data_IF_216390158343
#
_entry.id   IF_216390158343
#
_cell.length_a   1.000
_cell.length_b   1.000
_cell.length_c   1.000
_cell.angle_alpha   90.00
_cell.angle_beta   90.00
_cell.angle_gamma   90.00
#
_symmetry.space_group_name_H-M   'P 1'
#
loop_
_entity.id
_entity.type
_entity.pdbx_description
1 polymer ?
#
# COMPACT_ATOMS: atom_id res chain seq x y z
N UNK A 1 -11.08 14.02 -12.43
CA UNK A 1 -11.76 13.67 -11.08
C UNK A 1 -11.58 11.88 -11.12
N UNK A 2 -10.14 11.85 -10.01
CA UNK A 2 -9.42 10.46 -9.79
C UNK A 2 -9.77 9.81 -9.06
N UNK A 3 -9.85 8.60 -8.32
CA UNK A 3 -10.05 8.23 -6.87
C UNK A 3 -9.41 7.09 -6.79
N UNK A 4 -8.27 7.00 -6.14
CA UNK A 4 -7.11 5.84 -6.16
C UNK A 4 -7.68 5.56 -4.21
N UNK A 5 -7.58 3.65 -4.63
CA UNK A 5 -7.61 3.83 -3.02
C UNK A 5 -6.22 2.73 -2.77
N UNK A 6 -5.74 2.85 -1.20
CA UNK A 6 -4.23 1.95 -1.25
C UNK A 6 -4.29 1.30 0.37
N UNK A 7 -4.03 0.25 0.11
CA UNK A 7 -3.75 0.17 1.63
C UNK A 7 -2.28 -0.87 1.36
N UNK A 8 -1.73 -1.06 2.78
CA UNK A 8 -0.10 -1.48 2.45
C UNK A 8 0.26 -3.21 2.22
N UNK A 9 1.85 -3.54 1.73
CA UNK A 9 2.48 -2.54 1.51
C UNK A 9 3.52 -3.25 1.09
N UNK A 10 3.75 -1.82 0.10
CA UNK A 10 5.01 -2.40 -1.17
C UNK A 10 6.28 -1.05 -0.62
N UNK A 11 6.99 -1.25 -1.46
CA UNK A 11 8.36 -1.05 -1.76
C UNK A 11 7.88 -0.06 -2.84
N UNK A 12 7.62 1.37 -2.93
CA UNK A 12 6.90 2.04 -4.22
C UNK A 12 8.94 2.80 -4.71
N UNK A 13 8.72 1.92 -5.99
CA UNK A 13 9.30 2.47 -6.73
C UNK A 13 8.38 2.96 -7.99
N UNK A 14 7.85 4.32 -8.22
CA UNK A 14 7.08 4.95 -9.66
C UNK A 14 8.13 5.80 -10.35
N UNK A 15 8.50 5.31 -11.20
CA UNK A 15 9.55 5.68 -12.24
C UNK A 15 8.35 6.31 -13.92
N UNK A 16 8.59 7.16 -14.58
CA UNK A 16 7.92 7.66 -15.58
C UNK A 16 8.60 7.59 -16.53
N UNK A 17 7.59 7.22 -17.74
CA UNK A 17 8.48 6.90 -18.97
C UNK A 17 7.52 7.79 -20.05
N UNK A 18 7.92 8.80 -20.74
CA UNK A 18 6.71 9.21 -21.79
C UNK A 18 7.46 8.84 -23.52
N UNK A 19 6.46 8.61 -23.75
CA UNK A 19 7.06 8.58 -25.78
C UNK A 19 5.76 9.05 -26.26
N UNK A 20 5.99 9.83 -27.49
CA UNK A 20 4.96 10.19 -28.37
C UNK A 20 5.62 11.18 -29.19
N UNK A 21 5.48 11.18 -30.29
CA UNK A 21 5.37 11.95 -31.78
C UNK A 21 4.22 12.19 -31.95
N UNK A 22 3.53 13.80 -32.74
CA UNK A 22 2.28 14.21 -33.28
C UNK A 22 1.44 14.59 -32.05
N UNK A 23 1.04 15.18 -31.11
CA UNK A 23 0.22 16.00 -29.91
C UNK A 23 -0.03 14.80 -29.38
N UNK A 24 0.31 13.51 -29.19
CA UNK A 24 -0.65 12.67 -28.28
C UNK A 24 0.90 11.91 -27.66
N UNK A 25 0.80 11.45 -26.46
CA UNK A 25 1.66 10.71 -25.92
C UNK A 25 1.03 9.30 -25.06
N UNK A 26 1.90 8.50 -24.51
CA UNK A 26 2.09 7.43 -23.38
C UNK A 26 2.51 7.62 -22.45
N UNK A 27 2.06 7.30 -21.13
CA UNK A 27 2.81 7.72 -19.91
C UNK A 27 2.64 6.13 -19.00
N UNK A 28 3.79 5.79 -18.91
CA UNK A 28 3.71 5.13 -17.78
C UNK A 28 4.16 4.97 -16.52
N UNK A 29 3.83 4.12 -15.75
CA UNK A 29 3.27 4.42 -14.47
C UNK A 29 3.55 2.88 -13.39
N UNK A 30 4.30 2.48 -12.79
CA UNK A 30 4.68 1.08 -12.40
C UNK A 30 4.79 1.36 -10.83
N UNK A 31 4.94 0.19 -10.29
CA UNK A 31 5.24 -0.09 -8.87
C UNK A 31 5.55 -1.71 -8.72
N UNK A 32 6.58 -1.43 -8.05
CA UNK A 32 7.10 -3.36 -7.40
C UNK A 32 7.13 -3.34 -6.46
N UNK A 33 6.62 -4.84 -5.78
CA UNK A 33 6.23 -4.97 -4.21
C UNK A 33 7.41 -6.24 -4.42
N UNK A 34 8.46 -5.73 -3.96
CA UNK A 34 9.77 -6.64 -3.72
C UNK A 34 10.37 -5.98 -2.30
N UNK A 35 10.11 -7.13 -1.06
CA UNK A 35 10.70 -7.37 -0.04
C UNK A 35 12.21 -7.29 -0.56
N UNK A 36 12.88 -6.02 0.39
CA UNK A 36 14.04 -5.14 0.86
C UNK A 36 14.08 -4.34 -0.29
N UNK A 37 15.11 -3.20 0.06
CA UNK A 37 15.18 -1.50 -0.88
C UNK A 37 16.07 -1.98 -1.89
N UNK A 38 15.24 -1.59 -3.24
CA UNK A 38 15.86 -1.55 -4.46
C UNK A 38 16.16 -0.41 -5.38
N UNK A 39 17.58 -0.17 -6.06
CA UNK A 39 17.94 0.99 -6.94
C UNK A 39 17.07 0.77 -8.08
N UNK A 40 15.65 1.94 -8.38
CA UNK A 40 15.20 2.40 -9.39
C UNK A 40 16.23 2.81 -10.26
N UNK A 41 16.30 3.05 -11.93
CA UNK A 41 16.86 4.11 -12.40
C UNK A 41 15.96 4.45 -13.79
N UNK A 42 15.64 5.68 -14.07
CA UNK A 42 14.58 6.38 -14.61
C UNK A 42 14.30 5.74 -16.59
N UNK A 43 13.38 5.94 -16.60
CA UNK A 43 13.15 5.69 -18.13
C UNK A 43 11.49 4.15 -18.20
N UNK A 44 11.96 4.18 -19.74
CA UNK A 44 11.51 3.15 -20.00
C UNK A 44 12.27 1.57 -19.56
N UNK A 45 13.37 1.86 -18.97
CA UNK A 45 13.81 0.58 -18.70
C UNK A 45 14.13 0.81 -17.11
N UNK A 46 13.41 -0.09 -16.76
CA UNK A 46 13.44 -0.13 -14.68
C UNK A 46 14.17 -1.25 -14.64
N UNK A 47 15.00 -0.96 -13.33
CA UNK A 47 16.14 -2.52 -12.56
C UNK A 47 15.23 -2.45 -11.22
N UNK A 48 15.16 -3.47 -11.09
CA UNK A 48 15.42 -4.08 -9.69
C UNK A 48 15.85 -5.37 -9.59
N UNK A 49 16.05 -5.31 -7.73
CA UNK A 49 16.91 -6.95 -7.50
C UNK A 49 15.50 -7.43 -7.14
N UNK A 50 15.46 -8.80 -6.67
CA UNK A 50 14.54 -9.93 -5.95
C UNK A 50 15.54 -11.42 -5.64
N UNK A 51 14.98 -11.52 -4.60
CA UNK A 51 16.01 -12.69 -3.90
C UNK A 51 14.89 -13.93 -4.93
N UNK A 52 15.94 -15.09 -5.09
CA UNK A 52 15.08 -16.20 -5.73
C UNK A 52 14.33 -16.45 -4.50
N UNK A 53 13.37 -17.62 -5.14
CA UNK A 53 11.88 -18.22 -4.49
C UNK A 53 11.02 -17.21 -3.49
N UNK A 54 11.23 -15.52 -3.77
CA UNK A 54 10.38 -14.83 -3.30
C UNK A 54 9.51 -14.55 -4.15
N UNK A 55 8.00 -14.53 -4.27
CA UNK A 55 7.05 -13.77 -4.96
C UNK A 55 7.47 -12.02 -5.02
N UNK A 56 7.21 -12.17 -6.27
CA UNK A 56 7.29 -10.47 -6.54
C UNK A 56 6.10 -10.35 -7.72
N UNK A 57 5.58 -8.81 -6.78
CA UNK A 57 4.37 -7.94 -7.82
C UNK A 57 4.33 -6.90 -8.52
N UNK A 58 4.43 -6.96 -9.84
CA UNK A 58 4.48 -5.55 -10.56
C UNK A 58 3.28 -5.44 -10.59
N UNK A 59 2.97 -3.90 -10.62
CA UNK A 59 1.86 -3.18 -11.20
C UNK A 59 2.30 -2.46 -12.03
N UNK A 60 1.18 -2.24 -13.17
CA UNK A 60 1.95 -1.43 -14.41
C UNK A 60 0.77 -1.12 -14.88
N UNK A 61 0.65 0.45 -15.20
CA UNK A 61 -0.26 1.60 -15.98
C UNK A 61 0.06 2.38 -16.54
N UNK A 62 -0.54 2.18 -17.61
CA UNK A 62 -0.44 3.36 -18.63
C UNK A 62 -1.15 4.24 -19.27
N UNK A 63 -0.87 5.52 -19.37
CA UNK A 63 -2.32 6.52 -19.90
C UNK A 63 -1.90 6.86 -21.26
N UNK A 64 -2.74 7.32 -21.85
CA UNK A 64 -2.68 7.87 -22.87
C UNK A 64 -3.46 9.28 -22.78
N UNK A 65 -2.46 10.46 -23.79
CA UNK A 65 -2.91 11.70 -23.99
C UNK A 65 -2.65 12.83 -25.06
N UNK A 66 -3.84 13.17 -25.20
CA UNK A 66 -5.54 13.13 -25.26
C UNK A 66 -6.06 11.23 -24.76
N UNK A 67 -7.31 11.73 -23.99
CA UNK A 67 -7.80 9.90 -23.97
C UNK A 67 -7.91 9.33 -25.44
N UNK A 68 -7.51 7.98 -25.30
CA UNK A 68 -8.01 7.11 -26.49
C UNK A 68 -8.14 5.83 -25.81
N UNK A 69 -8.39 4.68 -26.64
CA UNK A 69 -8.32 3.48 -26.22
C UNK A 69 -7.09 3.24 -26.42
N UNK A 70 -6.50 2.62 -25.32
CA UNK A 70 -4.68 1.99 -24.71
C UNK A 70 -5.22 0.55 -24.75
N UNK A 71 -4.02 0.07 -25.22
CA UNK A 71 -3.95 -1.59 -24.48
C UNK A 71 -2.69 -1.95 -24.19
N UNK A 72 -2.42 -2.14 -23.07
CA UNK A 72 -0.92 -3.53 -22.71
C UNK A 72 -1.73 -4.35 -22.85
N UNK A 73 -0.05 -4.82 -23.87
CA UNK A 73 0.35 -6.52 -23.97
C UNK A 73 1.76 -6.87 -23.29
N UNK A 74 1.55 -8.19 -22.21
CA UNK A 74 2.74 -8.69 -22.51
C UNK A 74 3.77 -9.33 -23.48
N UNK A 75 5.03 -8.60 -23.60
CA UNK A 75 5.71 -9.61 -24.96
C UNK A 75 7.14 -10.47 -24.42
N UNK A 76 7.33 -10.26 -23.41
CA UNK A 76 8.41 -11.03 -22.39
C UNK A 76 8.07 -11.25 -21.15
N UNK A 77 7.84 -12.33 -20.20
CA UNK A 77 7.46 -12.84 -19.04
C UNK A 77 8.70 -13.96 -18.23
N UNK A 78 8.77 -14.11 -17.07
CA UNK A 78 9.50 -15.02 -16.31
C UNK A 78 8.48 -16.50 -15.90
N UNK A 79 7.47 -16.26 -16.56
CA UNK A 79 6.61 -17.52 -16.21
C UNK A 79 4.75 -17.02 -15.44
N UNK A 80 3.84 -17.91 -15.84
CA UNK A 80 2.65 -17.82 -15.53
C UNK A 80 1.83 -17.00 -16.51
N UNK A 81 0.16 -16.83 -16.08
CA UNK A 81 -0.54 -16.64 -17.34
C UNK A 81 -0.48 -14.75 -16.83
N UNK A 82 -0.26 -14.14 -18.12
CA UNK A 82 0.07 -12.63 -18.43
C UNK A 82 -1.58 -11.80 -18.61
N UNK A 83 -1.79 -10.89 -17.81
CA UNK A 83 -2.92 -9.96 -17.96
C UNK A 83 -2.80 -9.11 -18.74
N UNK A 84 -3.30 -9.27 -19.88
CA UNK A 84 -3.40 -8.21 -20.97
C UNK A 84 -4.45 -7.21 -20.26
N UNK A 85 -4.09 -5.87 -20.48
CA UNK A 85 -5.32 -4.98 -20.03
C UNK A 85 -5.39 -3.88 -21.23
N UNK A 86 -6.80 -3.49 -21.49
CA UNK A 86 -7.42 -2.30 -22.42
C UNK A 86 -7.74 -1.60 -21.80
N UNK A 87 -8.25 -0.12 -22.39
CA UNK A 87 -9.28 1.09 -21.33
C UNK A 87 -8.94 2.13 -22.11
N UNK A 88 -10.42 2.79 -22.29
CA UNK A 88 -10.52 4.53 -22.38
C UNK A 88 -9.32 5.26 -21.61
N UNK A 89 -8.13 5.67 -22.41
CA UNK A 89 -7.42 6.92 -21.12
C UNK A 89 -6.58 6.49 -20.42
N UNK A 90 -7.04 5.08 -19.61
CA UNK A 90 -5.89 4.41 -19.45
C UNK A 90 -5.97 2.78 -19.12
N UNK A 91 -5.04 2.18 -18.83
CA UNK A 91 -4.72 0.60 -18.65
C UNK A 91 -3.94 0.21 -17.95
N UNK A 92 -4.30 -0.92 -17.13
CA UNK A 92 -3.63 -1.25 -15.88
C UNK A 92 -3.55 -2.81 -15.71
N UNK A 93 -2.31 -3.39 -15.77
CA UNK A 93 -2.48 -4.60 -15.51
C UNK A 93 -1.56 -5.17 -14.15
N UNK A 94 -1.71 -6.22 -13.40
CA UNK A 94 -0.70 -6.90 -12.22
C UNK A 94 -0.31 -8.49 -12.69
N UNK A 95 1.09 -8.13 -12.63
CA UNK A 95 1.87 -9.14 -12.45
C UNK A 95 2.67 -9.28 -11.74
N UNK A 96 2.22 -10.93 -11.19
CA UNK A 96 3.02 -11.81 -10.31
C UNK A 96 3.50 -12.54 -10.73
N UNK A 97 5.20 -13.19 -9.78
CA UNK A 97 5.81 -14.21 -10.45
C UNK A 97 6.88 -14.60 -9.16
N UNK A 98 7.28 -15.30 -9.10
CA UNK A 98 8.72 -15.96 -8.30
C UNK A 98 9.39 -16.72 -9.50
N UNK A 99 10.84 -16.05 -9.01
CA UNK A 99 12.02 -16.68 -9.28
C UNK A 99 12.80 -17.56 -9.35
N UNK A 100 12.40 -18.97 -9.92
CA UNK A 100 12.55 -20.42 -9.99
C UNK A 100 13.88 -20.31 -8.99
N UNK A 101 14.11 -21.19 -8.42
CA UNK A 101 15.46 -21.90 -7.80
C UNK A 101 16.15 -22.39 -8.62
N UNK A 102 17.56 -21.34 -7.88
CA UNK A 102 18.89 -21.69 -8.26
C UNK A 102 19.26 -20.39 -9.75
N UNK A 103 18.17 -19.56 -9.83
CA UNK A 103 18.58 -18.68 -10.55
C UNK A 103 19.51 -17.13 -10.17
N UNK A 104 19.90 -17.20 -8.81
CA UNK A 104 20.53 -16.08 -8.37
C UNK A 104 21.75 -15.87 -9.25
N UNK A 105 22.48 -14.59 -9.49
CA UNK A 105 22.99 -13.96 -10.22
C UNK A 105 22.83 -13.94 -11.87
N UNK A 106 21.49 -14.34 -12.09
CA UNK A 106 21.01 -13.91 -13.11
C UNK A 106 20.31 -12.65 -13.16
N UNK A 107 20.32 -12.31 -14.55
CA UNK A 107 19.68 -10.97 -14.92
C UNK A 107 18.18 -11.48 -15.86
N UNK A 108 17.25 -11.20 -15.77
CA UNK A 108 15.76 -11.46 -16.84
C UNK A 108 15.16 -10.26 -16.83
N UNK A 109 14.24 -10.34 -18.00
CA UNK A 109 13.71 -9.10 -18.29
C UNK A 109 12.08 -9.56 -18.61
N UNK A 110 11.39 -8.79 -18.03
CA UNK A 110 9.78 -8.50 -18.14
C UNK A 110 9.58 -7.36 -19.17
N UNK A 111 8.75 -7.43 -20.10
CA UNK A 111 8.78 -6.57 -21.42
C UNK A 111 7.09 -6.54 -21.67
N UNK A 112 6.50 -5.42 -21.47
CA UNK A 112 5.00 -4.97 -21.77
C UNK A 112 5.25 -3.99 -22.94
N UNK A 113 4.18 -4.36 -24.07
CA UNK A 113 3.75 -2.82 -24.70
C UNK A 113 2.43 -2.16 -24.78
N UNK A 114 2.75 -1.16 -24.44
CA UNK A 114 1.59 -0.31 -24.91
C UNK A 114 1.04 0.07 -26.31
N UNK A 115 0.12 0.15 -26.85
CA UNK A 115 -0.46 0.96 -27.87
C UNK A 115 -1.38 1.85 -27.82
N UNK A 116 -2.10 2.63 -28.28
CA UNK A 116 -2.88 3.82 -28.61
C UNK A 116 -3.49 4.16 -29.81
N UNK A 117 -4.32 4.33 -30.01
CA UNK A 117 -4.42 4.78 -31.20
C UNK A 117 -4.07 5.92 -32.04
N UNK A 118 -3.03 5.72 -33.15
CA UNK A 118 -2.29 7.09 -33.52
C UNK A 118 -1.25 7.39 -32.47
N UNK A 119 -0.66 6.24 -31.82
CA UNK A 119 0.68 6.69 -31.12
C UNK A 119 1.40 5.01 -31.13
N UNK A 120 2.84 5.64 -31.75
CA UNK A 120 3.31 4.73 -31.85
C UNK A 120 3.57 3.96 -30.76
N UNK A 121 3.46 2.51 -31.05
CA UNK A 121 3.56 1.37 -29.61
C UNK A 121 4.65 2.08 -28.86
N UNK A 122 4.96 1.91 -27.24
CA UNK A 122 5.86 2.32 -26.84
C UNK A 122 6.40 0.83 -25.60
N UNK A 123 7.18 -0.25 -25.80
CA UNK A 123 7.56 -0.88 -24.79
C UNK A 123 8.22 -0.51 -24.09
N UNK A 124 7.89 -1.07 -22.47
CA UNK A 124 8.57 -0.63 -21.15
C UNK A 124 9.44 -2.29 -21.02
N UNK A 125 10.74 -2.13 -20.56
CA UNK A 125 11.43 -3.15 -20.47
C UNK A 125 12.02 -2.86 -18.88
N UNK A 126 11.96 -3.94 -18.39
CA UNK A 126 11.82 -4.03 -16.73
C UNK A 126 12.99 -5.46 -16.28
N UNK A 127 13.96 -4.64 -15.88
CA UNK A 127 15.53 -5.53 -16.13
C UNK A 127 15.10 -6.06 -13.89
N UNK A 128 15.36 -7.26 -14.21
CA UNK A 128 15.32 -8.14 -12.88
C UNK A 128 16.49 -8.48 -12.85
N UNK A 129 17.45 -8.37 -11.31
CA UNK A 129 18.69 -9.12 -11.46
C UNK A 129 18.14 -10.05 -9.89
N UNK A 130 18.40 -11.56 -9.80
CA UNK A 130 17.82 -12.05 -9.13
C UNK A 130 19.18 -11.95 -8.02
N UNK A 131 19.10 -11.95 -6.61
CA UNK A 131 20.13 -12.05 -5.87
C UNK A 131 19.85 -13.64 -4.90
N UNK A 132 21.16 -13.76 -4.10
CA UNK A 132 20.72 -14.95 -3.36
C UNK A 132 19.54 -14.81 -3.05
N UNK A 133 19.02 -16.46 -1.77
CA UNK A 133 17.81 -16.17 -1.13
C UNK A 133 18.27 -15.33 0.37
N UNK A 134 17.09 -14.34 0.26
CA UNK A 134 17.88 -13.82 1.39
C UNK A 134 16.75 -13.95 2.63
N UNK A 135 16.76 -14.76 3.61
CA UNK A 135 15.64 -15.18 5.00
C UNK A 135 14.72 -14.23 5.57
N UNK A 136 15.34 -13.06 5.22
CA UNK A 136 14.87 -11.55 5.52
C UNK A 136 13.98 -10.91 4.32
N UNK A 137 13.56 -11.60 3.40
CA UNK A 137 12.87 -11.08 2.18
C UNK A 137 11.72 -12.28 1.61
N UNK A 138 11.69 -13.35 2.22
CA UNK A 138 10.84 -14.11 2.50
C UNK A 138 9.59 -13.60 2.69
N UNK A 139 8.70 -13.08 1.34
CA UNK A 139 7.09 -12.77 2.23
C UNK A 139 6.72 -13.97 2.66
N UNK A 140 5.42 -13.41 3.76
CA UNK A 140 4.69 -14.80 4.07
C UNK A 140 3.50 -14.97 3.05
N UNK A 141 2.91 -16.17 2.70
CA UNK A 141 1.90 -16.54 1.96
C UNK A 141 1.07 -15.18 1.99
N UNK A 142 0.27 -14.90 0.60
CA UNK A 142 -0.32 -13.87 -0.16
C UNK A 142 -1.35 -14.08 0.84
N UNK A 143 -1.68 -13.37 2.21
CA UNK A 143 -2.68 -13.35 2.60
C UNK A 143 -3.94 -12.79 1.43
N UNK A 144 -4.43 -13.78 1.62
CA UNK A 144 -5.60 -13.98 0.30
C UNK A 144 -6.09 -12.35 0.58
N UNK A 145 -6.52 -12.05 -1.32
CA UNK A 145 -7.05 -10.53 -1.46
C UNK A 145 -7.62 -10.01 -0.55
N UNK A 146 -7.58 -8.41 0.01
CA UNK A 146 -8.78 -7.77 -0.14
C UNK A 146 -10.14 -8.33 0.67
N UNK A 147 -10.13 -8.31 1.89
CA UNK A 147 -11.12 -8.49 2.98
C UNK A 147 -12.74 -8.44 2.01
N UNK A 148 -13.39 -9.34 1.99
CA UNK A 148 -14.81 -8.49 1.08
C UNK A 148 -15.16 -7.37 2.13
N UNK A 149 -15.77 -6.07 1.52
CA UNK A 149 -16.37 -5.00 2.31
C UNK A 149 -17.46 -5.62 3.40
N UNK A 150 -17.82 -6.88 3.32
CA UNK A 150 -18.72 -7.14 4.40
C UNK A 150 -17.37 -7.91 5.65
N UNK A 151 -16.51 -8.10 5.52
CA UNK A 151 -15.52 -8.08 6.81
C UNK A 151 -14.75 -7.27 7.08
N UNK A 152 -14.78 -6.32 6.35
CA UNK A 152 -14.16 -5.16 6.83
C UNK A 152 -15.10 -4.16 7.81
N UNK A 153 -14.49 -4.07 9.22
CA UNK A 153 -15.36 -3.34 10.04
C UNK A 153 -14.62 -1.82 10.41
N UNK A 154 -14.99 -0.88 9.97
CA UNK A 154 -14.42 0.46 10.01
C UNK A 154 -14.71 0.85 11.45
N UNK A 155 -13.81 1.70 11.85
CA UNK A 155 -13.60 2.35 13.30
C UNK A 155 -15.00 3.28 14.00
N UNK A 156 -16.08 3.30 14.80
CA UNK A 156 -17.19 4.11 15.00
C UNK A 156 -16.61 3.81 16.48
N UNK A 157 -17.15 5.01 17.33
CA UNK A 157 -17.34 5.01 18.38
C UNK A 157 -18.50 4.68 19.54
N UNK A 158 -19.45 4.44 18.56
CA UNK A 158 -20.70 3.93 19.32
C UNK A 158 -20.95 2.17 18.72
N UNK A 159 -19.78 1.81 18.20
CA UNK A 159 -19.62 0.72 17.93
C UNK A 159 -18.10 -0.65 18.40
N UNK A 160 -17.99 -0.71 19.54
CA UNK A 160 -16.96 -1.28 20.25
C UNK A 160 -16.97 -2.47 19.31
N UNK A 161 -15.40 -3.25 19.21
CA UNK A 161 -15.63 -4.54 18.67
C UNK A 161 -16.21 -5.56 19.63
N UNK A 162 -16.18 -7.20 19.42
CA UNK A 162 -16.93 -7.76 20.08
C UNK A 162 -16.30 -9.52 19.49
N UNK A 163 -16.13 -10.38 20.58
CA UNK A 163 -15.27 -11.35 19.72
C UNK A 163 -16.33 -12.13 18.65
N UNK A 164 -17.46 -11.66 18.28
CA UNK A 164 -18.01 -12.13 16.69
C UNK A 164 -17.49 -11.35 15.75
N UNK A 165 -16.66 -10.62 15.92
CA UNK A 165 -15.91 -9.94 14.96
C UNK A 165 -14.70 -10.82 14.44
N UNK A 166 -14.16 -11.87 15.08
CA UNK A 166 -12.89 -12.37 14.76
C UNK A 166 -13.23 -13.57 14.16
N UNK A 167 -13.52 -13.31 12.88
CA UNK A 167 -14.09 -15.22 12.24
C UNK A 167 -12.77 -15.65 11.34
N UNK A 168 -11.54 -14.85 11.65
CA UNK A 168 -10.07 -15.82 11.09
C UNK A 168 -9.66 -16.98 12.16
N UNK A 169 -9.38 -17.58 11.32
CA UNK A 169 -8.42 -18.84 11.95
C UNK A 169 -7.30 -18.50 12.59
N UNK A 170 -6.96 -18.65 14.10
CA UNK A 170 -5.53 -18.90 14.53
C UNK A 170 -4.54 -18.98 13.47
N UNK A 171 -3.55 -18.55 12.81
CA UNK A 171 -2.09 -18.64 12.27
C UNK A 171 -1.36 -19.98 12.95
N UNK A 172 -1.31 -21.04 12.25
CA UNK A 172 -0.25 -22.50 12.78
C UNK A 172 0.88 -21.69 13.52
N UNK A 173 1.70 -20.98 12.93
CA UNK A 173 3.15 -20.11 13.33
C UNK A 173 2.62 -19.27 14.22
N UNK A 174 1.36 -18.97 15.06
CA UNK A 174 1.33 -17.86 16.32
C UNK A 174 2.49 -18.19 17.13
N UNK A 175 2.22 -16.99 18.36
CA UNK A 175 3.26 -17.60 19.46
C UNK A 175 2.00 -18.00 20.44
N UNK A 176 2.22 -19.40 20.94
CA UNK A 176 2.01 -20.35 21.90
C UNK A 176 0.87 -19.37 22.75
N UNK A 177 1.51 -18.48 23.37
CA UNK A 177 1.12 -17.73 24.17
C UNK A 177 0.10 -16.27 23.72
N UNK A 178 -0.34 -16.32 22.57
CA UNK A 178 -0.76 -15.06 21.89
C UNK A 178 -2.52 -15.96 22.22
N UNK A 179 -3.26 -15.04 22.81
CA UNK A 179 -4.71 -15.49 22.75
C UNK A 179 -5.66 -14.97 21.79
N UNK A 180 -4.97 -13.92 20.81
CA UNK A 180 -5.90 -13.37 20.13
C UNK A 180 -4.96 -12.17 18.90
N UNK A 181 -5.54 -12.36 17.89
CA UNK A 181 -4.56 -11.29 16.91
C UNK A 181 -5.63 -10.49 16.25
N UNK A 182 -5.39 -9.04 16.21
CA UNK A 182 -6.03 -8.17 15.56
C UNK A 182 -5.50 -7.91 13.86
N UNK A 183 -5.99 -7.60 12.92
CA UNK A 183 -5.63 -7.36 11.83
C UNK A 183 -6.62 -5.92 11.41
N UNK A 184 -5.76 -5.02 11.09
CA UNK A 184 -6.05 -4.04 10.96
C UNK A 184 -5.48 -3.39 9.80
N UNK A 185 -6.35 -2.28 9.23
CA UNK A 185 -6.21 -2.05 7.66
C UNK A 185 -6.40 -0.17 8.13
N UNK A 186 -5.32 0.77 7.41
CA UNK A 186 -5.61 1.79 7.43
C UNK A 186 -4.98 2.51 5.66
N UNK A 187 -6.20 2.99 5.29
CA UNK A 187 -6.49 3.27 3.81
C UNK A 187 -6.56 4.45 3.37
N UNK A 188 -5.92 5.23 2.40
CA UNK A 188 -6.46 6.86 2.07
C UNK A 188 -7.05 6.25 0.40
N UNK A 189 -7.34 7.21 0.26
CA UNK A 189 -8.40 7.83 -1.07
C UNK A 189 -8.08 9.45 -1.46
N UNK A 190 -7.50 10.07 -2.54
CA UNK A 190 -7.25 11.55 -2.46
C UNK A 190 -7.77 11.55 -4.02
N UNK A 191 -8.81 12.87 -3.86
CA UNK A 191 -8.73 13.72 -4.97
C UNK A 191 -8.13 15.22 -5.30
N UNK A 192 -7.35 15.32 -6.78
CA UNK A 192 -6.75 16.34 -7.16
C UNK A 192 -7.08 17.60 -7.43
N UNK A 193 -6.90 18.60 -6.95
CA UNK A 193 -7.22 20.09 -7.87
C UNK A 193 -5.78 20.70 -8.36
N UNK A 194 -5.98 20.69 -9.37
CA UNK A 194 -4.72 21.59 -10.27
C UNK A 194 -5.27 22.80 -10.36
N UNK A 195 -4.28 24.13 -10.22
CA UNK A 195 -3.97 25.40 -10.28
C UNK A 195 -2.35 25.60 -11.26
N UNK A 196 -2.32 26.99 -11.70
CA UNK A 196 -1.19 27.68 -12.31
C UNK A 196 -1.00 28.69 -11.55
N UNK A 197 -0.19 29.18 -11.39
CA UNK A 197 0.42 30.55 -11.05
C UNK A 197 1.75 30.60 -11.94
N UNK A 198 1.93 31.63 -12.95
CA UNK A 198 2.80 32.14 -13.77
C UNK A 198 2.95 30.95 -14.30
N UNK A 199 4.26 30.49 -14.58
CA UNK A 199 4.71 29.38 -14.90
C UNK A 199 4.94 28.46 -14.38
N UNK A 200 4.57 28.41 -13.05
CA UNK A 200 4.33 27.10 -12.32
C UNK A 200 3.31 26.32 -11.98
N UNK A 201 2.74 25.08 -12.19
CA UNK A 201 1.75 24.67 -12.08
C UNK A 201 2.21 24.05 -10.26
N UNK A 202 0.77 24.08 -9.71
CA UNK A 202 0.40 23.58 -8.07
C UNK A 202 -1.17 22.67 -8.07
N UNK A 203 -0.62 21.29 -7.65
CA UNK A 203 -1.44 20.16 -7.31
C UNK A 203 -2.09 20.54 -5.89
N UNK A 204 -3.02 20.52 -4.87
CA UNK A 204 -3.86 19.99 -4.44
C UNK A 204 -4.28 18.91 -3.94
N UNK A 205 -4.79 18.74 -2.60
CA UNK A 205 -5.82 17.81 -2.18
C UNK A 205 -7.12 18.48 -2.40
N UNK A 206 -8.16 18.41 -2.98
CA UNK A 206 -9.08 18.89 -3.14
C UNK A 206 -10.54 18.01 -1.99
N UNK A 207 -9.67 16.69 -2.00
CA UNK A 207 -10.33 15.96 -1.03
C UNK A 207 -9.84 14.71 -0.66
N UNK A 208 -10.04 14.18 0.57
CA UNK A 208 -9.05 12.69 0.79
C UNK A 208 -10.73 12.10 1.89
N UNK A 209 -10.34 10.99 1.49
CA UNK A 209 -11.09 9.77 2.77
C UNK A 209 -10.09 9.34 2.88
N UNK A 210 -9.77 9.14 4.36
CA UNK A 210 -8.72 8.20 5.16
C UNK A 210 -9.59 7.05 6.36
N UNK A 211 -9.32 5.98 6.00
CA UNK A 211 -10.46 4.98 6.78
C UNK A 211 -9.06 3.67 7.51
N UNK A 212 -9.56 3.93 8.93
CA UNK A 212 -9.07 2.81 9.50
C UNK A 212 -10.27 1.29 9.52
N UNK A 213 -9.80 0.08 9.59
CA UNK A 213 -10.86 -0.93 9.33
C UNK A 213 -9.92 -2.02 10.27
N UNK A 214 -10.89 -2.93 11.25
CA UNK A 214 -10.75 -4.37 11.09
C UNK A 214 -10.71 -5.13 10.63
N UNK A 215 -9.83 -5.89 9.72
CA UNK A 215 -10.24 -7.14 8.89
C UNK A 215 -10.50 -8.79 9.47
N UNK A 216 -11.99 -9.00 9.92
CA UNK A 216 -12.82 -10.07 10.17
C UNK A 216 -12.90 -10.95 9.87
N UNK A 217 -12.22 -11.31 9.18
CA UNK A 217 -11.72 -12.41 8.09
C UNK A 217 -10.43 -12.93 8.90
N UNK A 218 -9.43 -11.86 8.81
CA UNK A 218 -7.76 -12.00 9.49
C UNK A 218 -7.61 -11.91 10.69
N UNK A 219 -8.52 -11.29 11.61
CA UNK A 219 -8.64 -11.28 12.81
C UNK A 219 -9.27 -12.59 14.08
N UNK A 220 -8.75 -13.30 15.03
CA UNK A 220 -8.20 -14.72 15.31
C UNK A 220 -8.57 -14.16 16.61
N UNK A 221 -9.46 -15.45 17.62
CA UNK A 221 -9.02 -15.28 18.67
C UNK A 221 -9.46 -16.89 19.17
N UNK A 222 -9.20 -17.20 20.25
CA UNK A 222 -9.06 -18.51 20.77
C UNK A 222 -10.22 -18.87 21.88
N UNK A 223 -10.86 -19.74 21.09
CA UNK A 223 -12.70 -19.66 22.08
C UNK A 223 -12.18 -19.97 23.42
N UNK A 224 -11.43 -20.95 24.03
CA UNK A 224 -11.05 -20.97 25.82
C UNK A 224 -10.26 -19.44 26.69
N UNK A 225 -10.22 -18.70 25.31
CA UNK A 225 -9.27 -17.81 25.91
C UNK A 225 -9.74 -16.12 25.56
N UNK A 226 -11.57 -16.28 25.86
CA UNK A 226 -11.75 -14.64 24.97
C UNK A 226 -12.18 -14.02 26.29
N UNK A 227 -11.25 -13.20 27.05
CA UNK A 227 -11.61 -12.81 27.87
C UNK A 227 -12.09 -10.66 28.04
N UNK A 228 -12.68 -10.76 28.62
CA UNK A 228 -13.14 -9.03 28.68
C UNK A 228 -11.85 -8.26 28.48
N UNK A 229 -10.52 -8.55 29.85
CA UNK A 229 -9.21 -7.71 29.13
C UNK A 229 -8.69 -8.01 28.21
N UNK A 230 -8.52 -9.28 27.70
CA UNK A 230 -8.09 -9.24 26.36
C UNK A 230 -8.96 -8.62 24.86
N UNK A 231 -10.54 -8.79 25.13
CA UNK A 231 -11.07 -7.80 24.28
C UNK A 231 -11.13 -6.29 24.39
N UNK A 232 -10.97 -6.05 25.30
CA UNK A 232 -10.04 -4.52 25.82
C UNK A 232 -9.16 -4.33 25.02
N UNK A 233 -7.93 -4.96 25.20
CA UNK A 233 -6.80 -5.30 24.66
C UNK A 233 -6.85 -4.91 23.07
N UNK A 234 -7.32 -5.76 22.69
CA UNK A 234 -7.75 -5.82 21.38
C UNK A 234 -8.55 -4.49 20.44
N UNK A 235 -9.52 -4.19 21.08
CA UNK A 235 -10.11 -2.52 21.18
C UNK A 235 -9.40 -1.55 20.91
N UNK A 236 -8.18 -1.62 22.06
CA UNK A 236 -7.24 -0.08 22.01
C UNK A 236 -6.21 -0.76 20.93
N UNK A 237 -6.04 -1.98 20.28
CA UNK A 237 -5.42 -1.78 18.84
C UNK A 237 -5.66 -1.07 17.98
N UNK A 238 -7.25 -1.66 18.09
CA UNK A 238 -8.48 -0.84 17.04
C UNK A 238 -8.62 0.92 17.23
N UNK A 239 -8.29 1.37 18.39
CA UNK A 239 -8.46 2.84 18.45
C UNK A 239 -6.86 3.36 18.40
N UNK A 240 -6.01 2.96 18.70
CA UNK A 240 -4.61 3.21 17.73
C UNK A 240 -4.96 3.98 16.50
N UNK A 241 -5.16 2.65 15.90
CA UNK A 241 -5.48 2.65 14.57
C UNK A 241 -6.16 3.77 13.74
N UNK A 242 -7.62 4.13 14.60
CA UNK A 242 -7.97 5.29 14.60
C UNK A 242 -7.94 6.46 14.83
N UNK A 243 -7.19 6.69 16.31
CA UNK A 243 -5.39 7.87 15.89
C UNK A 243 -4.95 8.11 14.99
N UNK A 244 -4.08 7.38 14.20
CA UNK A 244 -3.17 7.66 13.59
C UNK A 244 -3.87 7.64 11.75
N UNK A 245 -5.54 7.05 11.79
CA UNK A 245 -5.92 7.73 10.64
C UNK A 245 -6.41 8.75 11.15
N UNK A 246 -6.75 9.59 11.88
CA UNK A 246 -6.84 10.95 12.10
C UNK A 246 -5.73 11.71 12.00
N UNK A 247 -4.66 11.55 12.24
CA UNK A 247 -3.40 12.23 12.17
C UNK A 247 -2.93 12.13 10.95
N UNK A 248 -3.18 11.03 9.78
CA UNK A 248 -3.01 11.48 9.04
C UNK A 248 -3.88 12.01 7.66
N UNK A 249 -5.44 12.08 8.44
CA UNK A 249 -6.41 12.99 7.68
C UNK A 249 -5.96 14.55 8.09
N UNK A 250 -5.56 14.67 8.97
CA UNK A 250 -5.36 15.74 9.35
C UNK A 250 -3.61 16.32 8.67
N UNK A 251 -2.80 15.41 8.19
CA UNK A 251 -2.19 15.91 7.32
C UNK A 251 -1.95 16.30 5.91
N UNK A 252 -2.54 15.26 5.73
CA UNK A 252 -3.04 15.29 3.32
C UNK A 252 -3.35 16.45 3.13
N UNK A 253 -4.56 17.64 4.14
CA UNK A 253 -4.69 18.92 3.50
C UNK A 253 -3.50 19.97 3.20
N UNK A 254 -2.62 19.89 3.83
CA UNK A 254 -1.21 20.64 3.77
C UNK A 254 -0.42 20.55 2.61
N UNK A 255 -0.55 19.34 2.30
CA UNK A 255 0.42 18.99 0.98
C UNK A 255 0.08 19.78 -0.22
N UNK A 256 0.92 20.05 -0.76
CA UNK A 256 1.49 21.00 -2.17
C UNK A 256 2.29 20.15 -2.79
N UNK A 257 1.65 19.97 -4.28
CA UNK A 257 2.68 19.56 -5.20
C UNK A 257 2.73 20.69 -6.11
N UNK A 258 4.53 20.47 -6.57
CA UNK A 258 4.61 22.01 -7.69
C UNK A 258 5.46 20.98 -8.81
N UNK A 259 5.28 21.73 -9.52
CA UNK A 259 6.06 21.57 -11.05
C UNK A 259 6.42 22.42 -12.43
N UNK A 260 6.92 21.95 -13.25
CA UNK A 260 6.72 22.58 -14.34
C UNK A 260 5.59 22.62 -15.49
N UNK A 261 5.71 21.10 -15.09
CA UNK A 261 4.03 20.50 -15.98
C UNK A 261 2.69 20.58 -14.81
N UNK A 262 1.54 20.27 -15.01
CA UNK A 262 0.60 19.89 -14.33
C UNK A 262 1.00 18.06 -13.40
N UNK A 263 1.67 17.78 -15.07
CA UNK A 263 1.67 15.96 -14.14
C UNK A 263 2.91 16.09 -13.32
N UNK A 264 3.86 16.85 -13.52
CA UNK A 264 5.40 17.10 -12.45
C UNK A 264 4.12 17.52 -11.14
N UNK A 265 3.21 18.75 -11.03
CA UNK A 265 3.04 18.89 -9.85
C UNK A 265 2.00 17.61 -8.96
N UNK A 266 1.34 17.01 -9.70
CA UNK A 266 0.85 15.77 -9.17
C UNK A 266 1.29 14.48 -8.65
N UNK A 267 2.89 14.71 -9.64
CA UNK A 267 3.50 13.53 -9.21
C UNK A 267 4.21 13.95 -7.92
N UNK A 268 4.88 15.51 -7.75
CA UNK A 268 5.28 15.62 -6.31
C UNK A 268 4.43 16.00 -5.19
N UNK A 269 2.94 16.16 -5.58
CA UNK A 269 2.25 15.94 -4.24
C UNK A 269 1.98 14.33 -4.09
N UNK A 270 1.73 12.85 -5.23
CA UNK A 270 1.31 12.06 -4.81
C UNK A 270 2.61 11.80 -4.43
N UNK A 271 3.33 11.94 -4.25
CA UNK A 271 4.98 11.08 -3.60
C UNK A 271 4.97 12.12 -2.04
N UNK A 272 4.94 13.26 -2.41
CA UNK A 272 4.63 13.48 -0.46
C UNK A 272 3.55 12.76 0.44
N UNK A 273 2.39 12.82 -0.25
CA UNK A 273 1.33 12.17 0.20
C UNK A 273 1.55 10.91 0.53
N UNK A 274 2.50 9.82 -0.30
CA UNK A 274 3.05 8.69 0.12
C UNK A 274 4.00 8.57 1.34
N UNK A 275 4.85 9.73 1.31
CA UNK A 275 5.78 9.60 2.03
C UNK A 275 4.99 10.19 3.53
N UNK A 276 4.23 10.88 3.22
CA UNK A 276 3.32 11.03 5.15
C UNK A 276 2.79 9.99 5.35
N UNK A 277 1.52 8.83 4.22
CA UNK A 277 1.66 7.71 4.61
C UNK A 277 2.34 6.79 5.10
N UNK A 278 3.28 6.69 4.61
CA UNK A 278 4.56 5.50 5.30
C UNK A 278 4.93 6.22 6.76
N UNK A 279 5.48 7.19 6.67
CA UNK A 279 5.77 7.85 8.07
C UNK A 279 4.56 7.14 9.21
N UNK A 280 3.14 8.02 8.83
CA UNK A 280 2.34 7.73 10.02
C UNK A 280 2.43 6.04 10.78
N UNK A 281 2.22 5.13 9.37
CA UNK A 281 2.08 3.92 9.43
C UNK A 281 3.14 2.81 10.01
N UNK A 282 4.51 3.94 9.78
CA UNK A 282 5.64 3.11 10.48
C UNK A 282 5.93 3.63 12.12
N UNK A 283 5.66 4.51 12.20
CA UNK A 283 4.87 5.23 13.46
C UNK A 283 3.75 4.19 14.27
N UNK A 284 2.62 4.08 13.53
CA UNK A 284 1.50 3.32 14.11
C UNK A 284 2.19 2.19 14.75
N UNK A 285 2.84 1.44 13.13
CA UNK A 285 3.27 0.20 13.92
C UNK A 285 3.65 -0.20 15.09
N UNK A 286 4.69 0.97 14.94
CA UNK A 286 6.01 1.40 16.07
C UNK A 286 5.42 0.88 17.27
N UNK A 287 4.40 1.69 17.45
CA UNK A 287 3.69 2.10 18.25
C UNK A 287 2.34 1.15 19.11
N UNK A 288 1.96 0.19 17.96
CA UNK A 288 1.68 -0.99 18.28
C UNK A 288 2.24 -1.80 19.00
N UNK A 289 3.58 -2.44 18.62
CA UNK A 289 4.50 -2.85 19.04
C UNK A 289 5.00 -2.55 20.48
N UNK A 290 5.13 -1.01 20.54
CA UNK A 290 5.62 -0.60 21.83
C UNK A 290 4.30 -1.05 23.13
N UNK A 291 2.87 -0.85 22.97
CA UNK A 291 1.85 -0.90 23.73
C UNK A 291 1.60 -2.59 23.87
N UNK A 292 1.86 -3.41 23.05
CA UNK A 292 1.80 -4.82 23.22
C UNK A 292 3.16 -5.29 24.22
N UNK A 293 4.21 -4.72 23.96
CA UNK A 293 5.37 -4.58 24.94
C UNK A 293 5.15 -4.52 26.29
N UNK A 294 4.89 -3.47 26.83
CA UNK A 294 4.39 -2.29 28.13
C UNK A 294 3.45 -2.79 28.49
N UNK A 295 2.29 -3.42 27.86
CA UNK A 295 1.14 -3.98 28.53
C UNK A 295 1.04 -5.76 29.06
N UNK A 296 2.41 -6.40 28.72
CA UNK A 296 2.69 -7.84 28.60
C UNK A 296 1.62 -8.31 27.84
N UNK A 297 1.22 -7.88 26.70
CA UNK A 297 0.25 -8.37 25.90
C UNK A 297 -1.30 -8.00 26.53
N UNK A 298 -1.64 -7.04 27.11
CA UNK A 298 -2.65 -7.37 28.11
C UNK A 298 -2.84 -7.68 29.47
N UNK A 299 -1.67 -8.42 29.89
CA UNK A 299 -1.71 -8.98 31.13
C UNK A 299 -1.52 -8.09 32.47
N UNK A 300 -0.70 -6.79 31.86
CA UNK A 300 -0.27 -5.92 32.92
C UNK A 300 -1.30 -4.84 32.86
N UNK A 301 -2.67 -4.83 33.84
CA UNK A 301 -3.46 -4.47 34.28
C UNK A 301 -3.22 -2.75 34.53
N UNK A 302 -2.56 -2.80 35.26
CA UNK A 302 -1.93 -0.93 35.32
C UNK A 302 -1.42 -0.39 34.06
N UNK A 303 -0.38 -0.94 33.62
CA UNK A 303 -0.13 -0.76 32.24
C UNK A 303 -1.50 -0.40 30.93
N UNK A 304 -2.02 -1.27 30.92
CA UNK A 304 -3.22 -1.00 30.36
C UNK A 304 -4.17 0.38 30.00
N UNK A 305 -4.72 0.23 31.84
CA UNK A 305 -5.39 1.59 32.27
C UNK A 305 -4.33 2.75 31.82
N UNK A 306 -3.08 2.72 32.01
CA UNK A 306 -2.41 4.04 31.60
C UNK A 306 -1.73 4.35 29.78
N UNK A 307 -1.78 3.10 28.88
CA UNK A 307 -2.16 3.27 27.49
C UNK A 307 -3.61 3.76 27.47
N UNK A 308 -4.80 2.81 27.96
CA UNK A 308 -5.94 3.63 27.77
C UNK A 308 -6.46 4.97 27.91
N UNK A 309 -5.72 5.44 28.75
CA UNK A 309 -5.73 7.43 29.36
C UNK A 309 -5.02 7.69 27.81
N UNK A 310 -3.94 7.39 27.55
CA UNK A 310 -2.67 7.50 26.51
C UNK A 310 -3.75 8.05 24.97
N UNK A 311 -4.48 6.42 24.84
CA UNK A 311 -5.30 6.26 23.38
C UNK A 311 -6.18 7.24 23.64
N UNK A 312 -6.89 7.74 24.47
CA UNK A 312 -8.38 8.59 24.77
C UNK A 312 -7.65 9.62 24.73
N UNK A 313 -6.65 10.16 24.73
CA UNK A 313 -6.23 11.30 24.96
C UNK A 313 -6.05 11.87 23.13
N UNK A 314 -4.93 11.10 22.56
CA UNK A 314 -4.80 10.85 21.07
C UNK A 314 -5.95 10.89 19.92
N UNK A 315 -6.73 9.88 20.71
CA UNK A 315 -8.16 10.44 19.81
C UNK A 315 -8.90 11.53 20.05
N UNK A 316 -8.94 12.15 20.70
CA UNK A 316 -9.30 13.73 20.88
C UNK A 316 -8.21 14.83 20.19
N UNK A 317 -6.88 14.33 20.05
CA UNK A 317 -5.46 15.44 20.01
C UNK A 317 -4.54 14.45 19.36
N UNK A 318 -5.14 13.89 17.68
CA UNK A 318 -4.00 13.00 17.42
C UNK A 318 -2.50 13.62 16.93
N UNK A 319 -2.60 15.04 16.85
CA UNK A 319 -1.02 15.80 16.79
C UNK A 319 -0.44 15.27 17.34
N UNK A 320 -0.87 15.04 18.68
CA UNK A 320 -0.01 14.25 19.52
C UNK A 320 0.25 12.65 20.11
N UNK A 321 0.08 12.29 19.08
CA UNK A 321 0.69 11.30 18.91
C UNK A 321 2.05 10.71 18.75
N UNK A 322 2.80 9.94 19.45
CA UNK A 322 4.59 10.21 18.92
C UNK A 322 4.85 9.54 17.54
#
# INVERSE_FOLDING_TARGET
>A
MVTMKRGLGLVLCAVWAVAGTGGASLSWLWEVEAACPCSATGGTVVQFQVPEGSPTTVSLSVSATPPRMVSLAPLALLGGGAPASSGWGTATTVYTFTPPPGSAGREVEIVYRAAADGVAPVDLRITVRIGPPNPSCTLPPPSPATSPPTARLYWEAGRPITWADFWGEPPPDRDPQAAAGIALALEYSLTLATGREGAVWQARIASSTVTAAMERDRSWALSGRRTAAGLSHEQRHFDLAEAYRRLLAAQLPGIVGTGTTEADAHRDLLSQAAAAFRDVNDRHASLQAQYDRETDHGRDDLRQGEWERRIAAWLLAPSSLP
#
